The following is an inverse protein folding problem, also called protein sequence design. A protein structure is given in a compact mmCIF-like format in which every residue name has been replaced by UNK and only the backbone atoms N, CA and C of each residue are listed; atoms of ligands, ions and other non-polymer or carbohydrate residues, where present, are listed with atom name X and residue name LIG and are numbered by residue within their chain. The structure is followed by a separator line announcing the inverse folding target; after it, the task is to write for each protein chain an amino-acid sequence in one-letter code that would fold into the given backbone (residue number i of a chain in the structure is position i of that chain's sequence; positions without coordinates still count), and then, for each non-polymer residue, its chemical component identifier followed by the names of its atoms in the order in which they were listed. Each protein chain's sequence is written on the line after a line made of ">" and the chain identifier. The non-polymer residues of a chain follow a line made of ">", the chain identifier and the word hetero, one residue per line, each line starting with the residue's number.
data_IF_680984440296
#
_entry.id   IF_680984440296
#
_cell.length_a   1.000
_cell.length_b   1.000
_cell.length_c   1.000
_cell.angle_alpha   90.00
_cell.angle_beta   90.00
_cell.angle_gamma   90.00
#
_symmetry.space_group_name_H-M   'P 1'
#
loop_
_entity.id
_entity.type
_entity.pdbx_description
1 polymer ?
#
# COMPACT_ATOMS: atom_id res chain seq x y z
N UNK A 1 6.61 -20.25 10.31
CA UNK A 1 5.75 -19.76 10.92
C UNK A 1 5.03 -20.71 11.90
N UNK A 2 5.89 -21.26 13.10
CA UNK A 2 5.30 -22.04 14.09
C UNK A 2 5.63 -21.92 15.27
N UNK A 3 6.20 -20.49 15.58
CA UNK A 3 6.80 -20.10 16.79
C UNK A 3 5.69 -20.12 18.32
N UNK A 4 4.66 -20.19 17.89
CA UNK A 4 3.24 -20.38 19.14
C UNK A 4 3.23 -22.02 19.34
N UNK A 5 4.45 -23.19 18.77
CA UNK A 5 3.92 -24.04 19.42
C UNK A 5 5.42 -24.30 20.15
N UNK A 6 6.37 -23.60 20.06
CA UNK A 6 8.07 -23.52 20.61
C UNK A 6 7.56 -23.13 22.10
N UNK A 7 8.80 -23.35 23.23
CA UNK A 7 8.88 -22.91 24.51
C UNK A 7 8.98 -20.68 24.09
N UNK A 8 9.03 -20.19 25.46
CA UNK A 8 9.02 -18.76 25.18
C UNK A 8 11.00 -18.89 25.16
N UNK A 9 11.69 -19.90 25.83
CA UNK A 9 13.04 -19.98 25.59
C UNK A 9 13.43 -20.16 23.86
N UNK A 10 13.15 -20.96 23.23
CA UNK A 10 13.54 -21.34 22.19
C UNK A 10 12.94 -20.50 20.59
N UNK A 11 11.72 -19.76 21.36
CA UNK A 11 11.16 -18.23 20.43
C UNK A 11 12.24 -17.42 20.38
N UNK A 12 12.77 -17.15 21.84
CA UNK A 12 13.89 -16.15 22.15
C UNK A 12 15.53 -16.13 21.39
N UNK A 13 15.60 -17.67 21.84
CA UNK A 13 16.95 -17.89 21.03
C UNK A 13 16.71 -18.05 19.60
N UNK A 14 15.50 -18.39 18.64
CA UNK A 14 15.81 -18.45 17.96
C UNK A 14 15.93 -17.24 16.62
N UNK A 15 14.86 -15.88 17.56
CA UNK A 15 15.14 -14.58 17.40
C UNK A 15 15.99 -13.40 18.08
N UNK A 16 17.35 -14.24 18.50
CA UNK A 16 18.33 -13.91 18.86
C UNK A 16 18.23 -12.31 20.17
N UNK A 17 17.19 -12.74 21.03
CA UNK A 17 16.68 -11.98 21.97
C UNK A 17 16.72 -12.08 23.25
N UNK A 18 17.70 -10.71 23.97
CA UNK A 18 18.22 -11.22 25.50
C UNK A 18 16.07 -11.01 26.00
N UNK A 19 16.07 -12.23 27.16
CA UNK A 19 14.74 -11.86 27.81
C UNK A 19 14.34 -10.62 28.90
N UNK A 20 15.61 -10.34 29.37
CA UNK A 20 15.64 -9.57 30.32
C UNK A 20 15.67 -7.63 29.71
N UNK A 21 16.45 -7.97 29.04
CA UNK A 21 16.59 -6.44 28.22
C UNK A 21 16.07 -6.34 26.79
N UNK A 22 15.38 -7.17 26.10
CA UNK A 22 14.81 -6.80 24.65
C UNK A 22 15.96 -6.87 23.61
N UNK A 23 15.62 -6.29 22.61
CA UNK A 23 16.57 -5.97 21.83
C UNK A 23 17.19 -4.53 22.01
N UNK A 24 18.80 -3.94 21.84
CA UNK A 24 19.24 -2.78 21.77
C UNK A 24 18.70 -1.97 20.26
N UNK A 25 18.75 -0.52 20.75
CA UNK A 25 18.81 0.40 19.58
C UNK A 25 19.44 0.12 18.64
N UNK A 26 20.76 -0.61 18.16
CA UNK A 26 21.65 -0.90 16.92
C UNK A 26 20.68 -2.22 16.02
N UNK A 27 20.37 -2.91 17.24
CA UNK A 27 19.52 -4.36 16.63
C UNK A 27 17.98 -4.13 15.81
N UNK A 28 17.25 -3.11 17.04
CA UNK A 28 16.05 -2.81 16.72
C UNK A 28 16.12 -1.96 14.55
N UNK A 29 17.15 -1.04 14.81
CA UNK A 29 17.88 -0.15 13.62
C UNK A 29 17.64 -1.37 12.53
N UNK A 30 18.30 -2.20 12.67
CA UNK A 30 19.10 -3.32 12.04
C UNK A 30 17.67 -4.03 11.48
N UNK A 31 16.85 -4.67 12.53
CA UNK A 31 15.94 -5.06 12.34
C UNK A 31 14.40 -4.04 11.43
N UNK A 32 14.26 -2.97 11.54
CA UNK A 32 13.76 -2.25 10.90
C UNK A 32 14.14 -2.10 9.53
N UNK A 33 15.82 -1.94 9.73
CA UNK A 33 16.09 -1.95 7.48
C UNK A 33 15.46 -3.24 6.80
N UNK A 34 15.87 -4.16 7.73
CA UNK A 34 15.66 -5.87 7.05
C UNK A 34 14.18 -6.18 6.77
N UNK A 35 13.03 -5.58 7.66
CA UNK A 35 12.07 -6.14 7.52
C UNK A 35 10.91 -5.16 7.45
N UNK A 36 11.64 -3.75 7.84
CA UNK A 36 10.38 -2.35 6.86
C UNK A 36 10.16 -1.67 8.36
N UNK A 37 9.51 -0.72 8.25
CA UNK A 37 8.69 -0.18 9.79
C UNK A 37 7.21 -1.65 9.67
N UNK A 38 6.78 -1.29 11.11
CA UNK A 38 5.75 -2.38 11.24
C UNK A 38 4.35 -1.20 11.17
N UNK A 39 3.92 -0.93 9.90
CA UNK A 39 2.95 -0.43 9.57
C UNK A 39 2.26 -0.93 7.71
N UNK A 40 1.10 -0.96 7.65
CA UNK A 40 0.54 -1.27 6.88
C UNK A 40 1.11 -0.36 5.69
N UNK A 41 1.71 -0.86 4.37
CA UNK A 41 1.66 -0.15 3.14
C UNK A 41 0.67 0.76 2.40
N UNK A 42 0.81 1.67 2.39
CA UNK A 42 0.07 2.49 2.06
C UNK A 42 -0.57 2.32 1.03
N UNK A 43 -1.28 1.92 0.88
CA UNK A 43 -2.66 1.37 -1.00
C UNK A 43 -2.27 2.75 -1.48
N UNK A 44 -1.62 2.44 -3.11
CA UNK A 44 -1.38 3.49 -3.82
C UNK A 44 -2.58 3.86 -3.90
N UNK A 45 -2.57 5.47 -3.75
CA UNK A 45 -3.93 6.41 -3.72
C UNK A 45 -3.38 6.55 -5.43
N UNK A 46 -4.67 6.07 -6.30
CA UNK A 46 -4.79 6.45 -7.57
C UNK A 46 -5.19 7.65 -7.55
N UNK A 47 -4.42 8.93 -8.24
CA UNK A 47 -4.36 10.19 -8.43
C UNK A 47 -5.86 11.02 -8.71
N UNK A 48 -6.57 11.76 -8.04
CA UNK A 48 -7.90 12.09 -8.50
C UNK A 48 -7.99 12.42 -10.61
N UNK A 49 -6.76 13.02 -10.63
CA UNK A 49 -6.56 13.51 -12.13
C UNK A 49 -6.73 11.84 -12.63
N UNK A 50 -6.24 10.82 -12.50
CA UNK A 50 -6.23 9.75 -13.12
C UNK A 50 -7.41 8.82 -13.34
N UNK A 51 -7.66 8.99 -11.41
CA UNK A 51 -9.46 9.23 -11.61
C UNK A 51 -10.70 9.55 -12.77
N UNK A 52 -10.29 10.86 -12.80
CA UNK A 52 -11.61 11.61 -13.91
C UNK A 52 -10.60 11.32 -15.18
N UNK A 53 -9.54 11.06 -15.79
CA UNK A 53 -9.17 10.51 -16.99
C UNK A 53 -9.58 9.12 -17.68
N UNK A 54 -9.66 8.36 -15.83
CA UNK A 54 -10.20 6.96 -16.81
C UNK A 54 -11.94 7.06 -16.77
N UNK A 55 -12.44 7.95 -15.83
CA UNK A 55 -13.96 8.26 -15.80
C UNK A 55 -14.40 8.35 -17.67
N UNK A 56 -13.43 9.90 -18.35
CA UNK A 56 -13.77 10.19 -19.00
C UNK A 56 -13.88 9.29 -20.46
N UNK A 57 -13.06 8.09 -20.09
CA UNK A 57 -13.02 7.22 -20.96
C UNK A 57 -13.94 6.12 -21.34
N UNK A 58 -14.96 6.38 -20.32
CA UNK A 58 -15.89 5.15 -19.88
C UNK A 58 -17.01 5.38 -21.51
N UNK A 59 -16.98 4.11 -22.38
CA UNK A 59 -18.49 4.47 -23.03
C UNK A 59 -19.49 5.48 -23.13
N UNK A 60 -20.09 5.49 -21.66
CA UNK A 60 -21.07 6.16 -21.73
C UNK A 60 -20.88 8.03 -21.80
N UNK A 61 -19.56 8.07 -20.88
CA UNK A 61 -19.39 9.81 -21.14
C UNK A 61 -18.62 9.92 -22.39
N UNK A 62 -17.85 9.43 -23.02
CA UNK A 62 -17.15 9.24 -24.86
C UNK A 62 -18.63 9.74 -25.51
N UNK A 63 -19.48 8.69 -25.43
CA UNK A 63 -20.92 9.46 -26.30
C UNK A 63 -21.53 10.64 -25.69
N UNK A 64 -21.22 10.83 -24.21
CA UNK A 64 -21.96 12.47 -24.42
C UNK A 64 -20.95 13.16 -24.70
N UNK A 65 -19.75 13.26 -24.83
CA UNK A 65 -18.75 13.91 -25.75
C UNK A 65 -19.18 13.83 -27.19
N UNK A 66 -19.49 13.18 -27.53
CA UNK A 66 -19.48 13.12 -29.02
C UNK A 66 -20.99 13.73 -29.43
N UNK A 67 -22.03 13.21 -28.70
CA UNK A 67 -23.28 13.94 -28.48
C UNK A 67 -23.26 15.28 -28.73
N UNK A 68 -22.35 16.01 -27.41
CA UNK A 68 -22.11 17.39 -27.16
C UNK A 68 -21.23 18.17 -28.32
N UNK A 69 -20.23 17.21 -28.96
CA UNK A 69 -19.50 17.75 -30.19
C UNK A 69 -20.30 18.08 -31.10
N UNK A 70 -21.14 17.60 -31.68
CA UNK A 70 -21.80 17.17 -32.61
C UNK A 70 -23.03 18.64 -32.65
N UNK A 71 -23.24 18.48 -31.61
CA UNK A 71 -24.46 19.78 -31.32
C UNK A 71 -23.71 20.98 -31.43
N UNK A 72 -22.42 21.49 -30.90
CA UNK A 72 -21.81 22.95 -30.77
C UNK A 72 -21.61 23.05 -32.65
N UNK A 73 -21.46 21.50 -33.02
CA UNK A 73 -20.37 21.60 -34.46
C UNK A 73 -22.10 22.40 -35.15
N UNK A 74 -23.08 22.08 -35.36
CA UNK A 74 -24.23 22.41 -35.96
C UNK A 74 -25.04 23.60 -35.52
N UNK A 75 -24.49 23.97 -34.15
CA UNK A 75 -24.91 25.40 -33.33
C UNK A 75 -23.96 26.54 -33.70
N UNK A 76 -23.19 25.92 -33.96
CA UNK A 76 -22.27 27.10 -34.52
C UNK A 76 -22.39 28.10 -35.87
#
# INVERSE_FOLDING_TARGET
>A
MESYKKTAKEVLENLNVDPNVGLNDDEVKTSREKNGANSFGSSEKVSLLKRIWDAVTEPMLILLLVAGAITVAVNV
#
